data_IF_961249922006
#
_entry.id   IF_961249922006
#
_cell.length_a   1.000
_cell.length_b   1.000
_cell.length_c   1.000
_cell.angle_alpha   90.00
_cell.angle_beta   90.00
_cell.angle_gamma   90.00
#
_symmetry.space_group_name_H-M   'P 1'
#
loop_
_entity.id
_entity.type
_entity.pdbx_description
1 polymer ?
#
# COMPACT_ATOMS: atom_id res chain seq x y z
N UNK A 1 7.59 1.27 38.08
CA UNK A 1 8.40 0.05 37.54
C UNK A 1 8.27 -0.89 36.65
N UNK A 2 7.78 -1.73 37.52
CA UNK A 2 6.80 -2.80 36.72
C UNK A 2 5.54 -2.78 35.88
N UNK A 3 4.72 -1.72 36.31
CA UNK A 3 3.26 -1.03 35.65
C UNK A 3 3.82 -0.59 34.39
N UNK A 4 4.80 0.02 34.42
CA UNK A 4 4.93 0.85 32.99
C UNK A 4 5.79 -0.27 32.31
N UNK A 5 6.46 -1.19 32.65
CA UNK A 5 7.19 -2.37 31.41
C UNK A 5 5.93 -3.28 31.13
N UNK A 6 4.51 -3.03 32.11
CA UNK A 6 3.30 -3.78 31.39
C UNK A 6 2.78 -3.18 30.13
N UNK A 7 3.03 -1.28 30.29
CA UNK A 7 2.00 -0.93 29.58
C UNK A 7 2.69 -0.89 27.67
N UNK A 8 4.05 -0.59 27.79
CA UNK A 8 4.58 -0.46 26.66
C UNK A 8 4.74 -1.96 25.86
N UNK A 9 5.03 -3.18 27.01
CA UNK A 9 4.80 -4.62 26.46
C UNK A 9 3.19 -4.42 25.87
N UNK A 10 2.09 -3.96 26.36
CA UNK A 10 1.03 -3.94 26.21
C UNK A 10 0.41 -3.60 24.75
N UNK A 11 1.30 -2.29 24.73
CA UNK A 11 1.03 -1.38 23.40
C UNK A 11 1.84 -1.95 22.12
N UNK A 12 2.73 -2.68 22.37
CA UNK A 12 3.44 -3.57 21.23
C UNK A 12 2.65 -4.28 20.74
N UNK A 13 2.12 -5.43 21.38
CA UNK A 13 1.39 -6.95 21.99
C UNK A 13 0.19 -6.31 20.96
N UNK A 14 -0.06 -4.92 21.13
CA UNK A 14 -1.21 -4.40 20.58
C UNK A 14 -1.56 -4.35 19.19
N UNK A 15 -0.34 -3.18 18.64
CA UNK A 15 0.16 -3.34 17.65
C UNK A 15 0.72 -4.81 17.07
N UNK A 16 1.28 -5.95 17.19
CA UNK A 16 1.52 -7.05 16.56
C UNK A 16 0.09 -7.91 16.49
N UNK A 17 -0.90 -7.45 17.65
CA UNK A 17 -2.29 -7.90 17.52
C UNK A 17 -2.54 -7.57 16.34
N UNK A 18 -2.93 -5.71 16.37
CA UNK A 18 -3.24 -5.16 15.18
C UNK A 18 -2.99 -5.60 13.76
N UNK A 19 -1.81 -5.75 13.36
CA UNK A 19 -1.11 -6.53 12.35
C UNK A 19 -1.27 -7.74 11.58
N UNK A 20 -2.08 -8.55 12.75
CA UNK A 20 -2.30 -10.19 12.96
C UNK A 20 -3.39 -10.15 11.89
N UNK A 21 -4.69 -9.24 12.69
CA UNK A 21 -6.29 -9.14 12.40
C UNK A 21 -6.09 -7.89 11.09
N UNK A 22 -5.05 -7.11 10.65
CA UNK A 22 -5.11 -6.26 9.70
C UNK A 22 -4.93 -7.60 7.91
N UNK A 23 -3.88 -8.58 8.41
CA UNK A 23 -3.60 -9.34 6.94
C UNK A 23 -4.88 -10.53 6.95
N UNK A 24 -5.47 -10.63 7.96
CA UNK A 24 -6.95 -11.79 7.23
C UNK A 24 -7.83 -10.86 6.76
N UNK A 25 -8.02 -9.62 6.87
CA UNK A 25 -9.16 -8.94 6.25
C UNK A 25 -8.58 -8.88 4.82
N UNK A 26 -7.64 -8.86 4.46
CA UNK A 26 -7.10 -8.79 2.72
C UNK A 26 -7.77 -9.30 1.87
N UNK A 27 -8.43 -10.69 1.96
CA UNK A 27 -8.80 -11.74 0.92
C UNK A 27 -10.42 -10.98 0.65
N UNK A 28 -10.88 -10.42 1.98
CA UNK A 28 -12.61 -10.29 1.58
C UNK A 28 -12.64 -8.62 1.28
N UNK A 29 -11.52 -7.91 0.97
CA UNK A 29 -11.62 -6.06 0.82
C UNK A 29 -12.31 -6.43 -0.59
N UNK A 30 -11.85 -7.10 -1.40
CA UNK A 30 -12.29 -6.65 -2.79
C UNK A 30 -13.69 -6.71 -3.22
N UNK A 31 -14.23 -7.65 -2.53
CA UNK A 31 -15.97 -8.28 -2.53
C UNK A 31 -16.59 -7.48 -1.93
N UNK A 32 -16.01 -6.57 -0.49
CA UNK A 32 -16.88 -5.33 0.23
C UNK A 32 -16.54 -4.11 -0.87
N UNK A 33 -15.75 -3.91 -1.16
CA UNK A 33 -15.29 -2.59 -2.31
C UNK A 33 -15.88 -2.39 -3.56
N UNK A 34 -17.14 -3.48 -4.03
CA UNK A 34 -17.34 -3.78 -5.01
C UNK A 34 -19.14 -4.08 -5.11
N UNK A 35 -19.85 -2.92 -5.94
CA UNK A 35 -21.09 -3.80 -6.08
C UNK A 35 -21.62 -5.12 -6.45
N UNK A 36 -22.23 -5.75 -6.44
CA UNK A 36 -22.90 -7.33 -6.94
C UNK A 36 -23.00 -7.09 -8.14
N UNK A 37 -23.70 -5.99 -8.87
CA UNK A 37 -24.20 -5.08 -9.75
C UNK A 37 -22.60 -5.24 -10.70
N UNK A 38 -22.21 -4.68 -10.52
CA UNK A 38 -20.36 -4.53 -11.48
C UNK A 38 -19.88 -5.99 -11.60
N UNK A 39 -20.18 -6.80 -10.29
CA UNK A 39 -19.65 -8.60 -10.51
C UNK A 39 -20.30 -9.04 -11.41
N UNK A 40 -21.14 -9.16 -11.06
CA UNK A 40 -22.27 -9.57 -12.53
C UNK A 40 -21.49 -9.20 -14.29
N UNK A 41 -21.70 -7.99 -14.04
CA UNK A 41 -21.24 -7.73 -15.32
C UNK A 41 -19.84 -7.92 -15.78
N UNK A 42 -18.69 -7.64 -15.03
CA UNK A 42 -17.66 -8.60 -15.66
C UNK A 42 -17.60 -10.03 -15.86
N UNK A 43 -18.63 -10.48 -15.08
CA UNK A 43 -18.24 -12.27 -15.20
C UNK A 43 -18.89 -12.72 -16.39
N UNK A 44 -20.15 -11.77 -16.44
CA UNK A 44 -20.74 -11.87 -18.02
C UNK A 44 -19.28 -11.71 -19.18
N UNK A 45 -18.95 -10.44 -18.85
CA UNK A 45 -18.06 -10.13 -20.11
C UNK A 45 -16.87 -11.04 -20.12
N UNK A 46 -15.97 -11.32 -18.67
CA UNK A 46 -15.42 -12.73 -19.21
C UNK A 46 -15.75 -13.74 -20.01
N UNK A 47 -17.41 -14.33 -19.45
CA UNK A 47 -18.07 -15.18 -20.40
C UNK A 47 -18.04 -14.94 -21.89
N UNK A 48 -18.84 -13.87 -22.57
CA UNK A 48 -18.23 -13.65 -23.67
C UNK A 48 -17.18 -13.31 -24.03
N UNK A 49 -16.45 -13.19 -23.88
CA UNK A 49 -15.20 -13.35 -23.97
C UNK A 49 -14.43 -14.22 -24.41
N UNK A 50 -14.82 -15.39 -23.19
CA UNK A 50 -14.75 -17.41 -23.17
C UNK A 50 -15.65 -17.43 -24.08
N UNK A 51 -16.69 -17.32 -24.88
CA UNK A 51 -17.48 -18.07 -26.02
C UNK A 51 -17.12 -17.33 -27.57
N UNK A 52 -15.94 -16.34 -27.42
CA UNK A 52 -15.20 -16.30 -28.51
C UNK A 52 -15.86 -15.85 -29.35
N UNK A 53 -16.12 -15.43 -30.31
CA UNK A 53 -16.97 -14.65 -31.96
C UNK A 53 -18.79 -14.49 -31.71
N UNK A 54 -18.84 -15.64 -30.53
CA UNK A 54 -20.07 -15.84 -30.66
C UNK A 54 -20.63 -14.62 -29.19
N UNK A 55 -19.49 -14.16 -28.40
CA UNK A 55 -19.60 -12.81 -27.67
C UNK A 55 -19.86 -11.51 -27.98
N UNK A 56 -19.42 -11.84 -29.32
CA UNK A 56 -18.61 -9.78 -29.98
C UNK A 56 -19.76 -8.93 -29.80
N UNK A 57 -21.05 -9.39 -29.72
CA UNK A 57 -22.09 -8.66 -30.26
C UNK A 57 -22.56 -7.79 -28.28
N UNK A 58 -22.75 -8.94 -27.54
CA UNK A 58 -23.00 -8.71 -26.31
C UNK A 58 -21.92 -8.03 -25.57
N UNK A 59 -20.62 -7.75 -26.17
CA UNK A 59 -19.58 -6.97 -25.36
C UNK A 59 -19.25 -5.79 -26.27
N UNK A 60 -19.38 -5.42 -27.78
CA UNK A 60 -19.67 -4.31 -28.12
C UNK A 60 -21.08 -3.77 -27.46
N UNK A 61 -21.87 -4.35 -27.28
CA UNK A 61 -23.49 -3.70 -26.88
C UNK A 61 -23.34 -2.82 -25.61
N UNK A 62 -22.44 -3.61 -24.46
CA UNK A 62 -22.22 -3.15 -23.21
C UNK A 62 -20.72 -2.20 -22.94
N UNK A 63 -20.12 -2.09 -23.75
CA UNK A 63 -18.61 -0.75 -24.30
C UNK A 63 -19.44 0.63 -24.58
N UNK A 64 -19.13 1.24 -24.33
CA UNK A 64 -19.17 2.87 -24.44
C UNK A 64 -19.32 2.74 -25.73
N UNK A 65 -19.98 3.35 -26.31
CA UNK A 65 -20.30 3.48 -27.86
C UNK A 65 -19.01 4.24 -28.52
N UNK A 66 -18.14 5.09 -28.47
CA UNK A 66 -17.11 5.56 -28.86
C UNK A 66 -15.81 5.27 -28.95
N UNK A 67 -15.70 3.70 -28.66
CA UNK A 67 -14.89 2.91 -28.39
C UNK A 67 -15.16 1.63 -28.78
N UNK A 68 -16.19 1.33 -29.15
CA UNK A 68 -17.12 0.06 -29.95
C UNK A 68 -15.79 -0.28 -31.58
N UNK A 69 -15.90 1.16 -32.34
CA UNK A 69 -14.84 1.08 -34.09
C UNK A 69 -13.43 0.94 -33.20
N UNK A 70 -12.83 1.25 -32.36
CA UNK A 70 -11.51 0.64 -32.00
C UNK A 70 -11.41 -0.26 -31.41
N UNK A 71 -12.59 -1.60 -30.19
CA UNK A 71 -12.60 -2.54 -30.10
C UNK A 71 -12.88 -3.58 -30.63
N UNK A 72 -13.78 -3.20 -31.76
CA UNK A 72 -13.72 -4.95 -32.46
C UNK A 72 -13.11 -5.02 -33.36
N UNK A 73 -11.53 -4.29 -33.95
CA UNK A 73 -10.36 -5.16 -34.81
C UNK A 73 -9.45 -5.79 -33.51
N UNK A 74 -9.64 -5.64 -32.61
CA UNK A 74 -8.96 -5.95 -31.12
C UNK A 74 -9.34 -6.92 -30.39
N UNK A 75 -11.20 -7.48 -31.08
CA UNK A 75 -11.71 -9.11 -30.56
C UNK A 75 -11.06 -10.24 -30.68
N UNK A 76 -10.85 -10.57 -31.78
CA UNK A 76 -9.35 -11.69 -32.02
C UNK A 76 -9.04 -12.14 -31.21
N UNK A 77 -7.69 -11.03 -30.76
CA UNK A 77 -6.60 -10.76 -30.08
C UNK A 77 -7.44 -10.85 -28.45
N UNK A 78 -8.03 -10.12 -28.10
CA UNK A 78 -8.82 -10.25 -26.41
C UNK A 78 -8.97 -11.53 -26.55
N UNK A 79 -10.30 -12.55 -27.20
CA UNK A 79 -10.17 -13.78 -27.34
C UNK A 79 -8.97 -15.07 -27.13
N UNK A 80 -8.12 -14.81 -28.05
CA UNK A 80 -6.62 -15.36 -27.80
C UNK A 80 -5.78 -14.96 -26.60
N UNK A 81 -5.61 -13.78 -26.04
CA UNK A 81 -5.55 -13.74 -24.08
C UNK A 81 -6.62 -14.09 -23.49
N UNK A 82 -7.30 -14.35 -23.27
CA UNK A 82 -8.09 -15.09 -22.34
C UNK A 82 -8.22 -16.61 -22.29
N UNK A 83 -8.17 -17.02 -21.38
CA UNK A 83 -8.22 -18.62 -21.52
C UNK A 83 -9.68 -18.93 -21.21
N UNK A 84 -9.92 -19.87 -21.95
CA UNK A 84 -11.26 -20.58 -21.75
C UNK A 84 -11.58 -21.81 -22.09
N UNK A 85 -12.35 -22.85 -21.81
CA UNK A 85 -12.57 -24.22 -22.30
C UNK A 85 -12.72 -24.72 -20.87
N UNK A 86 -12.38 -25.87 -20.49
CA UNK A 86 -13.21 -27.25 -19.33
C UNK A 86 -11.79 -26.56 -18.45
N UNK A 87 -12.39 -26.31 -17.38
CA UNK A 87 -10.98 -26.30 -16.06
C UNK A 87 -10.85 -24.39 -15.97
N UNK A 88 -11.46 -23.62 -16.77
CA UNK A 88 -10.95 -22.34 -16.66
C UNK A 88 -12.21 -21.67 -15.32
N UNK A 89 -11.62 -20.76 -14.87
CA UNK A 89 -11.64 -20.15 -13.55
C UNK A 89 -11.62 -18.71 -13.80
N UNK A 90 -12.28 -17.82 -12.92
CA UNK A 90 -12.09 -16.39 -12.90
C UNK A 90 -12.52 -15.90 -11.28
N UNK A 91 -11.48 -15.16 -10.89
CA UNK A 91 -11.67 -14.57 -9.37
C UNK A 91 -10.96 -13.05 -9.38
N UNK A 92 -11.77 -12.60 -8.37
CA UNK A 92 -11.44 -11.28 -8.54
C UNK A 92 -10.21 -10.91 -7.71
N UNK A 93 -9.32 -10.00 -7.97
CA UNK A 93 -7.59 -10.06 -7.85
C UNK A 93 -7.59 -8.64 -7.28
N UNK A 94 -8.63 -7.50 -7.89
CA UNK A 94 -8.37 -6.68 -7.08
C UNK A 94 -9.46 -5.63 -7.27
N UNK A 95 -9.97 -4.49 -6.59
CA UNK A 95 -10.86 -3.73 -7.01
C UNK A 95 -10.90 -2.80 -6.03
N UNK A 96 -11.15 -1.40 -6.56
CA UNK A 96 -11.08 -0.42 -6.29
C UNK A 96 -12.38 1.07 -6.93
N UNK A 97 -13.13 1.88 -6.18
CA UNK A 97 -13.74 3.00 -7.30
C UNK A 97 -13.34 4.07 -6.44
N UNK A 98 -13.95 4.80 -7.43
CA UNK A 98 -13.82 6.48 -7.47
C UNK A 98 -15.40 6.96 -7.42
N UNK A 99 -15.98 7.46 -6.41
CA UNK A 99 -17.09 8.71 -6.69
C UNK A 99 -16.59 10.22 -6.98
N UNK A 100 -17.50 10.19 -8.29
CA UNK A 100 -17.04 11.65 -8.94
C UNK A 100 -18.07 12.30 -8.80
N UNK A 101 -17.86 13.61 -8.53
CA UNK A 101 -19.10 14.31 -8.78
C UNK A 101 -18.95 15.63 -9.42
N UNK A 102 -19.58 16.20 -10.49
CA UNK A 102 -19.66 17.45 -11.36
C UNK A 102 -19.56 18.83 -10.46
N UNK A 103 -19.34 20.01 -11.29
CA UNK A 103 -19.77 21.16 -10.27
C UNK A 103 -21.54 21.60 -10.65
N UNK A 104 -22.56 20.56 -11.42
CA UNK A 104 -23.47 20.91 -11.44
C UNK A 104 -24.51 19.62 -10.56
N UNK A 105 -23.09 19.29 -9.80
CA UNK A 105 -23.89 18.14 -8.95
C UNK A 105 -24.33 16.99 -9.19
N UNK A 106 -23.96 16.39 -10.57
CA UNK A 106 -24.40 15.22 -10.77
C UNK A 106 -23.14 14.42 -10.44
N UNK A 107 -23.37 12.96 -9.59
CA UNK A 107 -23.00 11.91 -9.41
C UNK A 107 -22.33 10.74 -9.62
N UNK A 108 -21.00 10.19 -10.01
CA UNK A 108 -21.57 8.76 -11.02
C UNK A 108 -20.09 8.06 -10.16
N UNK A 109 -20.37 7.03 -10.35
CA UNK A 109 -19.08 6.06 -9.73
C UNK A 109 -18.60 5.37 -11.05
N UNK A 110 -17.03 5.47 -10.88
CA UNK A 110 -15.77 4.97 -11.32
C UNK A 110 -15.58 3.65 -10.72
N UNK A 111 -15.94 2.39 -11.60
CA UNK A 111 -15.82 1.33 -10.63
C UNK A 111 -14.06 0.25 -11.58
N UNK A 112 -13.02 0.40 -10.70
CA UNK A 112 -12.00 -0.19 -11.57
C UNK A 112 -12.10 -1.84 -10.71
N UNK A 113 -12.32 -2.80 -11.89
CA UNK A 113 -11.93 -4.58 -11.00
C UNK A 113 -11.14 -5.14 -12.23
N UNK A 114 -10.45 -5.82 -11.15
CA UNK A 114 -9.01 -6.59 -12.06
C UNK A 114 -9.80 -8.36 -11.50
N UNK A 115 -9.83 -8.88 -12.83
CA UNK A 115 -10.11 -10.34 -12.33
C UNK A 115 -8.75 -11.25 -12.91
N UNK A 116 -8.43 -12.18 -12.53
CA UNK A 116 -7.74 -13.42 -12.99
C UNK A 116 -8.35 -14.28 -13.00
N UNK A 117 -8.04 -15.30 -14.63
CA UNK A 117 -8.54 -16.09 -15.46
C UNK A 117 -7.53 -17.07 -15.42
N UNK A 118 -7.50 -18.31 -15.04
CA UNK A 118 -6.74 -19.67 -14.88
C UNK A 118 -7.56 -20.26 -15.45
N UNK A 119 -6.64 -21.13 -16.56
CA UNK A 119 -7.20 -22.31 -16.70
C UNK A 119 -5.37 -23.43 -16.73
N UNK A 120 -4.98 -23.33 -15.76
CA UNK A 120 -3.87 -23.93 -15.78
C UNK A 120 -2.18 -23.01 -16.21
N UNK A 121 -1.83 -23.62 -17.34
CA UNK A 121 -0.90 -23.18 -17.80
C UNK A 121 -0.98 -21.82 -18.50
N UNK A 122 -2.30 -21.50 -19.27
CA UNK A 122 -2.77 -20.33 -19.54
C UNK A 122 -3.58 -19.13 -18.73
N UNK A 123 -3.19 -18.15 -18.51
CA UNK A 123 -3.21 -17.57 -17.56
C UNK A 123 -3.76 -15.89 -17.76
N UNK A 124 -4.97 -14.92 -17.53
CA UNK A 124 -4.78 -13.49 -17.95
C UNK A 124 -5.43 -13.00 -16.81
N UNK A 125 -5.36 -11.87 -16.68
CA UNK A 125 -5.10 -10.51 -16.12
C UNK A 125 -6.15 -9.50 -16.76
N UNK A 126 -7.81 -9.75 -16.98
CA UNK A 126 -8.47 -8.84 -17.34
C UNK A 126 -8.83 -7.25 -16.39
N UNK A 127 -8.86 -6.51 -16.77
CA UNK A 127 -9.34 -5.23 -15.94
C UNK A 127 -10.61 -4.80 -16.92
N UNK A 128 -11.08 -4.22 -15.87
CA UNK A 128 -12.85 -3.52 -16.18
C UNK A 128 -12.35 -2.33 -15.60
N UNK A 129 -13.04 -1.15 -16.32
CA UNK A 129 -13.32 0.21 -15.59
C UNK A 129 -14.69 0.29 -16.32
N UNK A 130 -15.89 0.65 -15.14
CA UNK A 130 -17.12 0.65 -15.28
C UNK A 130 -17.75 2.11 -14.51
N UNK A 131 -18.42 2.40 -15.60
CA UNK A 131 -19.09 3.90 -15.33
C UNK A 131 -20.45 4.01 -14.96
N UNK A 132 -20.58 4.35 -14.14
CA UNK A 132 -22.44 4.38 -13.36
C UNK A 132 -22.88 5.77 -13.59
N UNK A 133 -23.50 5.81 -14.44
CA UNK A 133 -24.17 7.64 -14.44
C UNK A 133 -25.93 7.03 -14.50
N UNK A 134 -26.72 7.30 -13.61
CA UNK A 134 -28.24 7.50 -14.04
C UNK A 134 -28.82 5.93 -14.09
N UNK A 135 -27.85 4.72 -13.10
CA UNK A 135 -28.46 3.74 -13.06
C UNK A 135 -27.74 2.58 -14.11
N UNK A 136 -27.36 3.64 -15.10
CA UNK A 136 -26.70 2.56 -16.29
C UNK A 136 -25.15 2.13 -16.27
N UNK A 137 -24.79 1.35 -16.06
CA UNK A 137 -23.23 0.56 -16.32
C UNK A 137 -22.85 0.76 -17.79
N UNK A 138 -22.30 1.86 -18.10
CA UNK A 138 -21.42 1.12 -19.29
C UNK A 138 -19.85 1.36 -18.97
N UNK A 139 -19.14 -0.13 -19.89
CA UNK A 139 -17.82 -0.70 -19.96
C UNK A 139 -17.06 0.62 -20.60
N UNK A 140 -16.08 1.20 -19.82
CA UNK A 140 -15.51 2.25 -20.47
C UNK A 140 -14.21 1.85 -20.54
N UNK A 141 -13.30 1.42 -19.89
CA UNK A 141 -11.71 0.21 -20.15
C UNK A 141 -12.36 -1.01 -20.00
N UNK A 142 -11.50 -2.20 -20.94
CA UNK A 142 -11.47 -3.59 -20.71
C UNK A 142 -9.74 -3.30 -21.49
N UNK A 143 -9.31 -4.16 -20.45
CA UNK A 143 -7.53 -4.69 -20.85
C UNK A 143 -7.24 -6.15 -20.09
N UNK A 144 -6.71 -6.69 -21.18
CA UNK A 144 -6.18 -8.40 -20.67
C UNK A 144 -5.01 -8.18 -21.35
N UNK A 145 -4.17 -8.80 -19.90
CA UNK A 145 -2.52 -9.12 -20.01
C UNK A 145 -2.64 -10.70 -19.93
N UNK A 146 -1.97 -11.15 -20.61
CA UNK A 146 -1.24 -12.89 -19.92
C UNK A 146 -0.50 -12.38 -18.77
N UNK A 147 -0.77 -13.25 -18.10
CA UNK A 147 0.39 -13.66 -17.29
C UNK A 147 0.73 -15.34 -17.24
N UNK A 148 2.60 -14.93 -16.78
CA UNK A 148 3.27 -16.47 -16.55
C UNK A 148 2.90 -16.72 -15.45
N UNK A 149 2.29 -16.23 -14.39
CA UNK A 149 2.26 -16.43 -13.07
C UNK A 149 0.95 -15.93 -11.85
N UNK A 150 0.77 -16.51 -10.93
CA UNK A 150 -0.16 -15.62 -10.77
C UNK A 150 -0.43 -14.61 -9.82
N UNK A 151 -1.20 -13.68 -10.20
CA UNK A 151 -1.21 -12.15 -9.33
C UNK A 151 -0.68 -12.17 -8.94
N UNK A 152 -0.87 -12.44 -7.43
CA UNK A 152 -0.58 -12.46 -6.40
C UNK A 152 1.10 -13.00 -6.73
N UNK A 153 1.68 -13.44 -7.19
CA UNK A 153 2.83 -13.53 -7.02
C UNK A 153 4.18 -12.76 -7.72
N UNK A 154 3.08 -11.96 -8.57
CA UNK A 154 4.18 -10.91 -9.20
C UNK A 154 4.67 -9.55 -8.39
N UNK A 155 3.91 -9.34 -7.72
CA UNK A 155 4.54 -8.14 -6.51
C UNK A 155 4.58 -9.05 -5.11
N UNK A 156 5.09 -10.47 -4.78
CA UNK A 156 4.70 -10.70 -3.50
C UNK A 156 6.24 -9.99 -2.71
N UNK A 157 5.72 -9.52 -1.66
CA UNK A 157 7.06 -9.25 -0.90
C UNK A 157 8.24 -10.53 -0.58
N UNK A 158 9.11 -10.38 -1.59
CA UNK A 158 10.31 -11.29 -1.18
C UNK A 158 11.37 -10.60 -0.69
N UNK A 159 12.74 -11.23 0.13
CA UNK A 159 14.29 -10.68 0.48
C UNK A 159 14.90 -10.61 -0.87
N UNK A 160 15.06 -12.21 -1.21
CA UNK A 160 15.85 -12.95 -2.58
C UNK A 160 15.65 -12.30 -3.22
N UNK A 161 17.05 -11.73 -4.09
CA UNK A 161 17.03 -10.76 -5.67
C UNK A 161 16.90 -9.66 -5.65
N UNK A 162 16.91 -9.08 -4.16
CA UNK A 162 16.69 -7.18 -4.04
C UNK A 162 17.85 -6.71 -4.56
N UNK A 163 18.16 -5.87 -4.83
CA UNK A 163 18.72 -4.98 -4.85
C UNK A 163 19.64 -4.09 -3.67
N UNK A 164 20.83 -3.56 -3.54
CA UNK A 164 21.64 -3.23 -2.23
C UNK A 164 20.52 -2.12 -1.69
N UNK A 165 19.72 -0.87 -2.78
CA UNK A 165 19.11 0.10 -2.48
C UNK A 165 17.92 -0.53 -1.38
N UNK A 166 16.85 -1.43 -2.20
CA UNK A 166 16.28 -1.81 -1.36
C UNK A 166 16.23 -2.08 -0.08
N UNK A 167 17.20 -2.77 0.22
CA UNK A 167 17.67 -3.41 1.57
C UNK A 167 18.35 -1.82 2.63
N UNK A 168 19.21 -0.99 2.05
CA UNK A 168 19.09 0.21 2.11
C UNK A 168 18.15 1.00 2.67
N UNK A 169 16.87 0.87 2.18
CA UNK A 169 15.81 1.38 2.33
C UNK A 169 14.84 0.61 3.44
N UNK A 170 14.79 -0.90 3.32
CA UNK A 170 14.67 -1.44 4.58
C UNK A 170 15.30 -1.16 6.26
N UNK A 171 16.77 -1.12 6.04
CA UNK A 171 17.41 -0.58 6.59
C UNK A 171 17.26 0.93 7.30
N UNK A 172 16.84 2.10 6.64
CA UNK A 172 16.69 3.04 6.74
C UNK A 172 15.44 3.77 7.40
N UNK A 173 14.26 2.77 6.92
CA UNK A 173 12.74 2.54 7.73
C UNK A 173 13.15 2.15 9.11
N UNK A 174 13.79 1.36 9.28
CA UNK A 174 14.04 0.44 10.53
C UNK A 174 14.44 1.66 11.58
N UNK A 175 15.42 2.15 11.15
CA UNK A 175 16.30 2.93 11.83
C UNK A 175 15.49 4.68 11.91
N UNK A 176 14.76 4.90 11.08
CA UNK A 176 13.74 6.12 11.56
C UNK A 176 12.76 5.49 12.34
N UNK A 177 11.76 4.48 12.27
CA UNK A 177 11.52 4.12 13.47
C UNK A 177 12.00 3.70 14.76
N UNK A 178 13.01 3.30 14.73
CA UNK A 178 13.85 2.86 16.21
C UNK A 178 14.05 4.08 16.55
N UNK A 179 14.58 5.05 16.25
CA UNK A 179 15.03 6.41 16.50
C UNK A 179 13.70 6.86 16.94
N UNK A 180 12.74 6.95 16.48
CA UNK A 180 11.03 8.20 17.25
C UNK A 180 11.04 6.87 18.39
N UNK A 181 11.05 5.58 18.36
CA UNK A 181 10.72 5.12 20.13
C UNK A 181 11.67 5.37 20.52
N UNK A 182 12.76 5.31 20.50
CA UNK A 182 14.75 5.49 21.15
C UNK A 182 13.72 7.17 21.90
N UNK A 183 13.46 7.92 21.16
CA UNK A 183 13.35 8.93 21.74
C UNK A 183 12.29 9.26 22.60
N UNK A 184 10.76 8.72 22.64
CA UNK A 184 10.04 8.71 22.83
C UNK A 184 10.41 7.95 24.39
N UNK A 185 11.10 6.91 24.71
CA UNK A 185 11.38 6.16 25.36
C UNK A 185 11.90 6.73 26.73
N UNK A 186 13.28 7.56 26.07
CA UNK A 186 14.07 8.13 26.56
C UNK A 186 12.97 9.76 27.20
N UNK A 187 12.44 10.46 26.35
CA UNK A 187 11.43 11.63 27.04
C UNK A 187 11.09 11.36 27.92
N UNK A 188 9.91 10.75 27.85
CA UNK A 188 8.92 9.62 28.77
C UNK A 188 9.99 9.48 30.24
N UNK A 189 11.56 8.92 30.12
CA UNK A 189 11.99 8.48 31.29
C UNK A 189 13.02 9.65 32.08
N UNK A 190 12.70 11.02 31.10
CA UNK A 190 13.27 12.00 31.57
C UNK A 190 12.67 12.85 32.30
N UNK A 191 12.48 12.88 33.27
CA UNK A 191 12.16 13.91 33.99
C UNK A 191 12.53 15.18 33.76
N UNK A 192 11.88 16.80 34.55
CA UNK A 192 12.52 17.89 34.17
C UNK A 192 12.26 18.43 33.09
N UNK A 193 12.16 17.86 32.23
CA UNK A 193 12.11 18.49 30.58
C UNK A 193 11.36 19.99 30.60
N UNK A 194 11.12 20.62 30.34
CA UNK A 194 10.60 21.66 30.11
C UNK A 194 9.58 21.89 28.50
N UNK A 195 8.44 22.19 28.74
CA UNK A 195 7.51 21.49 27.61
C UNK A 195 7.01 20.43 26.88
N UNK A 196 7.81 19.06 27.75
CA UNK A 196 7.35 17.54 27.42
C UNK A 196 6.66 17.59 26.23
N UNK A 197 5.84 17.66 26.55
CA UNK A 197 4.25 17.57 25.60
C UNK A 197 4.96 18.20 24.20
N UNK A 198 5.63 19.33 23.57
CA UNK A 198 6.43 19.85 22.33
C UNK A 198 6.76 18.42 21.86
N UNK A 199 7.61 18.18 22.20
CA UNK A 199 8.76 17.51 22.43
C UNK A 199 8.08 15.37 21.97
N UNK A 200 7.04 15.18 22.51
CA UNK A 200 6.74 14.11 22.82
C UNK A 200 5.97 14.37 21.35
N UNK A 201 4.88 15.27 20.83
CA UNK A 201 4.50 15.54 19.67
C UNK A 201 5.19 15.52 18.45
N UNK A 202 6.59 16.14 18.36
CA UNK A 202 7.22 16.61 17.54
C UNK A 202 8.44 15.34 16.93
N UNK A 203 8.90 14.53 18.52
CA UNK A 203 9.62 13.11 18.24
C UNK A 203 8.54 11.95 17.34
N UNK A 204 7.56 11.79 17.66
CA UNK A 204 6.77 11.22 17.04
C UNK A 204 6.45 10.65 15.57
N UNK A 205 6.71 11.80 15.07
CA UNK A 205 6.76 12.66 13.26
C UNK A 205 7.69 11.85 12.90
N UNK A 206 8.05 11.50 11.81
CA UNK A 206 9.26 11.68 10.53
C UNK A 206 8.46 12.72 9.56
N UNK A 207 9.65 13.52 8.82
CA UNK A 207 9.30 14.76 8.00
C UNK A 207 10.01 14.34 6.93
N UNK A 208 9.28 14.85 5.45
CA UNK A 208 9.52 14.28 4.45
C UNK A 208 9.59 13.06 4.33
N UNK A 209 9.48 12.28 2.98
CA UNK A 209 8.96 10.84 2.67
C UNK A 209 9.82 10.38 1.12
N UNK A 210 10.59 9.14 1.69
CA UNK A 210 11.71 8.67 0.80
C UNK A 210 11.21 7.24 0.94
N UNK A 211 10.93 7.14 -0.63
CA UNK A 211 10.24 5.44 -0.74
C UNK A 211 10.90 4.50 -1.57
N UNK A 212 11.38 3.52 -2.10
CA UNK A 212 11.22 2.76 -3.11
C UNK A 212 10.23 1.99 -3.29
N UNK A 213 9.89 1.38 -4.30
CA UNK A 213 9.14 0.27 -5.02
C UNK A 213 10.22 -0.83 -4.95
N UNK A 214 9.28 -1.96 -3.99
CA UNK A 214 9.87 -2.96 -3.52
C UNK A 214 10.30 -4.20 -4.82
N UNK A 215 9.41 -4.15 -6.00
CA UNK A 215 9.30 -4.87 -7.50
C UNK A 215 10.83 -4.58 -7.88
N UNK A 216 10.22 -3.06 -8.09
CA UNK A 216 11.05 -2.57 -9.45
C UNK A 216 12.73 -1.76 -8.84
N UNK A 217 12.50 -1.58 -7.36
CA UNK A 217 13.25 -0.71 -6.91
C UNK A 217 13.62 0.75 -7.53
N UNK A 218 12.66 1.36 -8.29
CA UNK A 218 12.58 2.61 -7.98
C UNK A 218 12.57 3.50 -7.28
N UNK A 219 13.05 4.50 -6.75
CA UNK A 219 12.88 5.55 -5.71
C UNK A 219 12.07 6.71 -6.21
N UNK A 220 11.22 7.27 -5.17
CA UNK A 220 10.57 8.39 -5.28
C UNK A 220 10.68 9.25 -3.81
N UNK A 221 10.72 10.36 -4.25
CA UNK A 221 10.73 11.29 -2.61
C UNK A 221 8.98 12.33 -2.74
N UNK A 222 8.91 12.69 -1.64
CA UNK A 222 8.44 13.97 -1.15
C UNK A 222 8.24 14.65 -0.15
N UNK A 223 8.82 15.83 -0.15
CA UNK A 223 9.43 16.70 0.68
C UNK A 223 8.89 16.80 1.52
N UNK A 224 7.25 17.53 1.05
CA UNK A 224 6.46 17.85 2.28
C UNK A 224 5.71 16.62 2.20
N UNK A 225 5.78 16.09 3.66
CA UNK A 225 5.17 15.41 4.29
C UNK A 225 5.31 14.69 5.80
N UNK A 226 4.04 14.20 6.87
CA UNK A 226 4.38 13.63 7.83
C UNK A 226 3.78 12.77 8.07
N UNK A 227 4.72 11.81 8.51
CA UNK A 227 4.46 10.26 8.72
C UNK A 227 4.19 10.22 10.33
N UNK A 228 3.72 9.19 10.74
CA UNK A 228 3.32 8.85 12.24
C UNK A 228 4.97 7.55 12.21
N UNK A 229 5.88 7.66 13.14
CA UNK A 229 6.43 6.51 13.47
C UNK A 229 7.56 6.73 12.21
N UNK A 230 7.75 7.71 11.48
CA UNK A 230 8.78 7.97 10.44
C UNK A 230 8.84 6.50 9.80
N UNK A 231 8.66 5.71 9.58
CA UNK A 231 8.21 4.30 8.67
C UNK A 231 6.79 3.58 8.02
N UNK A 232 7.01 3.55 7.03
CA UNK A 232 5.56 2.86 6.37
C UNK A 232 6.37 1.58 5.58
N UNK A 233 5.51 0.49 4.65
CA UNK A 233 5.15 -0.44 4.14
C UNK A 233 3.49 -0.43 3.41
N UNK A 234 3.74 0.20 2.43
CA UNK A 234 2.22 0.13 2.08
C UNK A 234 2.09 -0.36 0.59
N UNK A 235 0.74 -0.92 0.10
CA UNK A 235 0.32 -1.22 -1.21
C UNK A 235 -0.88 -0.71 -1.25
N UNK A 236 -0.90 -0.18 -2.85
CA UNK A 236 -2.11 0.46 -3.19
C UNK A 236 -3.33 -0.05 -3.78
N UNK A 237 -2.95 -1.57 -3.92
CA UNK A 237 -4.04 -2.73 -4.63
C UNK A 237 -3.10 -3.82 -4.23
N UNK A 238 -4.27 -4.86 -4.37
CA UNK A 238 -3.29 -6.19 -4.46
C UNK A 238 -2.27 -6.63 -5.53
N UNK A 239 -2.64 -5.81 -6.44
CA UNK A 239 -1.38 -5.83 -7.30
C UNK A 239 -0.54 -4.60 -7.85
N UNK A 240 -0.52 -3.87 -6.98
CA UNK A 240 0.50 -2.86 -6.58
C UNK A 240 1.80 -3.41 -6.14
N UNK A 241 3.21 -3.01 -6.33
CA UNK A 241 4.31 -3.22 -5.51
C UNK A 241 4.08 -2.91 -3.93
N UNK A 242 4.86 -3.33 -3.34
CA UNK A 242 4.89 -2.96 -2.13
C UNK A 242 5.57 -1.59 -2.04
N UNK A 243 5.38 -0.58 -1.42
CA UNK A 243 6.37 1.01 -1.36
C UNK A 243 7.01 0.19 0.27
N UNK A 244 8.03 0.60 -0.02
CA UNK A 244 9.18 0.99 1.30
C UNK A 244 9.59 2.38 1.89
N UNK A 245 9.23 3.03 2.75
CA UNK A 245 9.82 4.30 2.74
C UNK A 245 9.64 4.79 4.23
N UNK A 246 10.40 5.98 4.32
CA UNK A 246 10.60 6.31 5.55
C UNK A 246 10.88 8.23 5.39
N UNK A 247 10.30 8.23 6.38
CA UNK A 247 10.45 9.79 7.16
C UNK A 247 11.76 9.98 7.87
N UNK A 248 12.61 11.50 7.73
CA UNK A 248 13.57 11.69 9.01
C UNK A 248 13.20 12.26 10.21
N UNK A 249 13.31 11.47 11.06
CA UNK A 249 13.14 11.72 12.58
C UNK A 249 13.47 13.12 12.81
N UNK A 250 13.43 14.20 12.37
CA UNK A 250 14.54 15.22 12.85
C UNK A 250 14.29 15.71 14.17
N UNK A 251 13.13 15.64 14.89
CA UNK A 251 12.65 16.39 16.14
C UNK A 251 13.08 15.36 17.38
N UNK A 252 13.47 13.88 16.57
CA UNK A 252 13.93 12.79 18.06
C UNK A 252 15.25 12.87 17.76
N UNK A 253 15.94 13.04 16.39
CA UNK A 253 17.67 13.13 16.30
C UNK A 253 17.69 14.41 17.39
N UNK A 254 17.30 15.46 17.21
CA UNK A 254 17.75 16.54 17.96
C UNK A 254 17.50 16.55 19.07
N UNK A 255 16.65 15.87 19.62
CA UNK A 255 16.41 15.48 21.03
C UNK A 255 17.03 14.75 21.67
N UNK A 256 17.26 13.35 20.93
CA UNK A 256 18.67 12.55 21.28
C UNK A 256 20.10 13.24 21.80
N UNK A 257 20.42 14.20 20.52
CA UNK A 257 21.34 14.72 21.02
C UNK A 257 21.60 15.98 21.75
N UNK A 258 20.87 16.73 22.09
CA UNK A 258 20.61 17.68 22.79
C UNK A 258 20.89 17.45 24.67
N UNK A 259 20.38 15.58 24.66
CA UNK A 259 20.26 15.33 25.74
C UNK A 259 21.37 15.05 26.20
N UNK A 260 22.72 14.93 25.40
CA UNK A 260 23.83 14.07 25.83
C UNK A 260 24.77 15.11 26.39
N UNK A 261 24.35 16.61 26.27
CA UNK A 261 25.42 17.27 26.76
C UNK A 261 25.66 18.13 27.93
N UNK A 262 24.17 17.57 28.93
CA UNK A 262 24.06 17.72 30.53
C UNK A 262 24.79 16.56 30.77
N UNK A 263 24.38 15.52 30.44
CA UNK A 263 25.23 14.29 31.20
C UNK A 263 26.98 14.16 30.85
N UNK A 264 27.31 14.47 29.63
CA UNK A 264 28.84 14.56 29.59
C UNK A 264 29.75 16.00 30.21
N UNK A 265 28.39 17.05 30.44
CA UNK A 265 29.23 17.90 31.36
C UNK A 265 29.19 17.74 33.06
N UNK A 266 28.42 17.10 33.54
CA UNK A 266 28.36 16.41 34.81
C UNK A 266 29.36 15.78 35.11
N UNK A 267 29.70 14.18 33.92
CA UNK A 267 30.51 13.60 34.30
C UNK A 267 31.88 14.23 34.07
N UNK A 268 32.24 15.26 33.19
CA UNK A 268 33.22 16.14 33.07
C UNK A 268 33.86 16.79 33.99
N UNK A 269 32.76 17.37 34.95
CA UNK A 269 33.12 18.26 36.16
C UNK A 269 33.22 17.20 37.62
N UNK A 270 32.73 15.76 37.67
CA UNK A 270 32.89 15.06 38.63
C UNK A 270 34.52 14.97 38.20
N UNK A 271 35.07 14.50 37.05
CA UNK A 271 36.38 14.35 36.57
C UNK A 271 37.30 15.02 37.00
N UNK A 272 36.68 16.16 36.42
CA UNK A 272 37.90 17.31 37.00
C UNK A 272 37.80 18.22 38.88
N UNK A 273 36.95 17.84 39.26
CA UNK A 273 36.96 17.54 40.54
C UNK A 273 37.49 16.54 41.37
N UNK A 274 37.36 15.24 40.81
CA UNK A 274 38.33 14.46 41.14
C UNK A 274 39.93 14.34 40.89
N UNK A 275 40.19 15.11 40.37
CA UNK A 275 41.30 15.06 39.53
C UNK A 275 42.32 16.30 40.49
N UNK A 276 41.20 17.70 41.04
CA UNK A 276 41.30 18.59 41.50
C UNK A 276 42.41 18.44 42.75
N UNK A 277 41.83 17.07 43.33
CA UNK A 277 41.71 16.71 44.98
C UNK A 277 42.63 15.94 45.12
N UNK A 278 43.95 15.63 44.36
CA UNK A 278 44.91 15.07 44.28
C UNK A 278 46.40 16.21 44.41
#
# INVERSE_FOLDING_TARGET
>A
MKSFVRGALALATLICAGLTLAACASKKLPETFTSAEDRAVCATLIGDLQAGATGDADILNRLNPQLRAQFTPMLPKLHAMTPSGPGASSRIVDASFRAVANSSGQRWRDSYLAYEVDQGQRRALIRFEIIRQGGSAIVNTLYINPLYVAAERLNAFTLAGRSLTQYAFLLLAAASFATIVASEVVLFRTPGIRRKWLWVVGCLFGYGQIWVDWSSGGVGFQLINIQLLGAFALKGGLLDPWRIGFGVPLVSIVFLLRRRSPLERSAKLDHQQATAAF
#
